data_IF_808403010750
#
_entry.id   IF_808403010750
#
_cell.length_a   1.000
_cell.length_b   1.000
_cell.length_c   1.000
_cell.angle_alpha   90.00
_cell.angle_beta   90.00
_cell.angle_gamma   90.00
#
_symmetry.space_group_name_H-M   'P 1'
#
loop_
_entity.id
_entity.type
_entity.pdbx_description
1 polymer ?
#
# COMPACT_ATOMS: atom_id res chain seq x y z
N UNK A 1 24.23 50.67 76.02
CA UNK A 1 24.43 50.14 74.56
C UNK A 1 23.71 49.38 74.30
N UNK A 2 22.51 48.72 73.17
CA UNK A 2 21.59 48.28 72.95
C UNK A 2 22.08 48.14 71.72
N UNK A 3 22.60 46.80 70.80
CA UNK A 3 22.36 46.63 69.40
C UNK A 3 21.53 45.88 69.17
N UNK A 4 20.57 46.32 68.49
CA UNK A 4 19.39 45.75 67.57
C UNK A 4 20.26 44.86 66.24
N UNK A 5 19.56 43.56 66.45
CA UNK A 5 19.80 42.95 64.46
C UNK A 5 18.76 43.03 64.07
N UNK A 6 19.28 43.48 62.33
CA UNK A 6 18.03 43.28 61.31
C UNK A 6 18.31 42.29 60.76
N UNK A 7 17.13 41.65 60.56
CA UNK A 7 16.87 40.34 59.65
C UNK A 7 16.45 40.72 58.42
N UNK A 8 17.28 40.71 57.41
CA UNK A 8 16.79 41.00 56.00
C UNK A 8 16.69 39.44 55.59
N UNK A 9 15.24 39.44 55.33
CA UNK A 9 14.64 38.19 54.62
C UNK A 9 14.90 38.77 53.18
N UNK A 10 15.57 37.51 52.37
CA UNK A 10 15.05 37.58 51.06
C UNK A 10 14.40 36.66 51.01
N UNK A 11 13.17 37.00 50.29
CA UNK A 11 12.33 36.62 49.48
C UNK A 11 12.79 36.13 48.01
N UNK A 12 13.26 34.57 48.09
CA UNK A 12 13.49 34.31 46.46
C UNK A 12 12.52 33.77 45.53
N UNK A 13 11.61 35.16 44.70
CA UNK A 13 10.90 34.24 43.75
C UNK A 13 11.29 33.86 42.71
N UNK A 14 10.55 32.64 42.91
CA UNK A 14 10.98 31.37 42.18
C UNK A 14 10.06 31.56 40.79
N UNK A 15 10.43 32.63 39.47
CA UNK A 15 9.74 32.52 38.13
C UNK A 15 9.44 31.28 37.74
N UNK A 16 8.48 30.12 37.41
CA UNK A 16 8.46 29.32 36.61
C UNK A 16 8.62 29.81 35.21
N UNK A 17 9.09 29.46 34.59
CA UNK A 17 8.87 29.47 33.00
C UNK A 17 8.71 28.32 32.70
N UNK A 18 6.60 28.69 32.54
CA UNK A 18 6.06 27.92 31.60
C UNK A 18 6.38 28.03 30.13
N UNK A 19 7.28 26.97 29.49
CA UNK A 19 7.55 26.83 28.08
C UNK A 19 6.24 26.73 27.30
N UNK A 20 6.22 27.14 26.57
CA UNK A 20 4.65 27.00 25.76
C UNK A 20 4.68 25.71 25.50
N UNK A 21 3.89 24.60 25.83
CA UNK A 21 3.97 23.47 25.00
C UNK A 21 3.02 23.87 23.26
N UNK A 22 4.27 23.54 22.55
CA UNK A 22 4.37 24.11 20.71
C UNK A 22 3.71 22.91 20.66
N UNK A 23 2.15 22.99 20.22
CA UNK A 23 1.43 22.10 19.64
C UNK A 23 1.71 21.33 18.38
N UNK A 24 2.21 20.08 18.78
CA UNK A 24 2.47 19.46 17.07
C UNK A 24 1.86 19.70 16.35
N UNK A 25 2.78 19.50 14.92
CA UNK A 25 2.26 20.37 13.56
C UNK A 25 1.30 19.01 13.30
N UNK A 26 -0.31 19.19 12.34
CA UNK A 26 -1.21 18.05 11.89
C UNK A 26 0.33 16.97 11.25
N UNK A 27 -0.22 15.74 11.23
CA UNK A 27 0.32 14.51 10.84
C UNK A 27 -0.70 14.17 9.34
N UNK A 28 0.31 14.62 7.73
CA UNK A 28 -0.56 14.70 6.95
C UNK A 28 -0.56 12.88 6.01
N UNK A 29 -1.73 12.25 6.57
CA UNK A 29 -1.82 11.05 5.90
C UNK A 29 -1.91 11.00 4.46
N UNK A 30 -1.19 10.26 3.83
CA UNK A 30 -1.15 9.88 2.41
C UNK A 30 -2.19 8.37 1.91
N UNK A 31 -2.49 7.80 1.15
CA UNK A 31 -2.22 6.40 0.16
C UNK A 31 -1.92 6.63 -1.42
N UNK A 32 -2.20 5.73 -1.97
CA UNK A 32 -2.22 5.35 -3.15
C UNK A 32 -3.84 5.43 -3.65
N UNK A 33 -3.96 5.59 -5.03
CA UNK A 33 -5.31 5.93 -5.42
C UNK A 33 -6.19 4.62 -5.48
N UNK A 34 -5.83 3.67 -5.41
CA UNK A 34 -6.30 1.99 -5.27
C UNK A 34 -7.32 1.78 -4.50
N UNK A 35 -8.19 0.44 -4.04
CA UNK A 35 -8.89 0.50 -3.16
C UNK A 35 -8.62 -0.19 -2.07
N UNK A 36 -7.44 -0.72 -2.13
CA UNK A 36 -6.25 -1.51 -0.60
C UNK A 36 -5.57 0.02 -0.32
N UNK A 37 -5.07 0.89 -0.95
CA UNK A 37 -4.41 2.34 -0.45
C UNK A 37 -5.64 3.03 0.23
N UNK A 38 -7.08 2.88 -0.18
CA UNK A 38 -7.93 3.96 0.60
C UNK A 38 -8.25 3.22 1.88
N UNK A 39 -8.33 1.89 1.93
CA UNK A 39 -8.38 1.10 3.46
C UNK A 39 -7.36 1.06 4.14
N UNK A 40 -6.18 1.24 3.78
CA UNK A 40 -5.00 0.85 4.58
C UNK A 40 -4.83 2.68 5.40
N UNK A 41 -4.61 3.50 4.20
CA UNK A 41 -4.69 5.03 4.22
C UNK A 41 -5.79 5.72 5.74
N UNK A 42 -6.78 5.06 5.30
CA UNK A 42 -8.22 5.37 6.48
C UNK A 42 -8.00 4.37 8.01
N UNK A 43 -7.41 3.36 7.81
CA UNK A 43 -6.93 2.65 8.94
C UNK A 43 -6.28 3.46 10.31
N UNK A 44 -4.25 4.05 8.66
CA UNK A 44 -3.64 4.90 9.32
C UNK A 44 -4.36 6.08 10.01
N UNK A 45 -5.39 6.58 9.39
CA UNK A 45 -5.77 8.00 9.74
C UNK A 45 -6.44 7.83 11.17
N UNK A 46 -7.84 7.25 11.21
CA UNK A 46 -8.30 6.94 12.06
C UNK A 46 -7.72 6.29 13.75
N UNK A 47 -6.61 5.45 13.87
CA UNK A 47 -5.59 5.33 14.61
C UNK A 47 -5.43 6.61 15.57
N UNK A 48 -4.62 7.05 14.38
CA UNK A 48 -3.71 8.69 15.04
C UNK A 48 -4.87 9.43 15.38
N UNK A 49 -6.08 9.73 14.79
CA UNK A 49 -7.30 10.30 15.49
C UNK A 49 -7.60 9.85 16.77
N UNK A 50 -7.54 8.79 16.85
CA UNK A 50 -8.49 7.74 18.09
C UNK A 50 -7.23 8.38 19.22
N UNK A 51 -5.76 8.67 19.29
CA UNK A 51 -4.95 8.79 19.71
C UNK A 51 -4.85 10.38 20.31
N UNK A 52 -5.73 11.21 19.55
CA UNK A 52 -5.12 12.60 19.40
C UNK A 52 -4.42 13.29 18.68
N UNK A 53 -4.09 12.86 17.70
CA UNK A 53 -3.32 13.08 16.77
C UNK A 53 -4.03 14.06 15.55
N UNK A 54 -3.96 14.97 15.41
CA UNK A 54 -4.41 16.04 14.67
C UNK A 54 -3.91 15.66 13.18
N UNK A 55 -5.03 15.80 12.16
CA UNK A 55 -3.68 14.65 10.78
C UNK A 55 -4.57 15.93 9.53
N UNK A 56 -4.34 15.71 8.27
CA UNK A 56 -4.69 16.00 7.09
C UNK A 56 -4.94 15.09 6.49
N UNK A 57 -6.01 14.63 5.42
CA UNK A 57 -5.87 14.01 4.67
C UNK A 57 -6.38 14.00 3.27
N UNK A 58 -4.75 13.19 2.49
CA UNK A 58 -4.54 13.25 1.12
C UNK A 58 -4.68 11.82 1.12
N UNK A 59 -5.64 10.69 1.16
CA UNK A 59 -5.78 9.18 0.95
C UNK A 59 -6.08 9.68 -0.54
N UNK A 60 -6.34 8.33 -1.46
CA UNK A 60 -5.99 8.59 -2.86
C UNK A 60 -5.55 9.52 -3.43
N UNK A 61 -4.16 10.16 -3.13
CA UNK A 61 -3.21 10.77 -3.27
C UNK A 61 -2.94 10.66 -5.34
N UNK A 62 -2.79 9.25 -5.51
CA UNK A 62 -2.41 9.07 -6.91
C UNK A 62 -1.55 7.49 -6.95
N UNK A 63 -0.88 7.95 -8.24
CA UNK A 63 -0.36 6.26 -8.20
C UNK A 63 1.18 6.51 -7.45
N UNK A 64 2.15 5.24 -7.73
CA UNK A 64 3.07 5.13 -6.53
C UNK A 64 4.68 6.02 -6.69
N UNK A 65 4.22 6.44 -8.28
CA UNK A 65 5.74 7.31 -8.23
C UNK A 65 4.72 8.48 -7.58
N UNK A 66 3.86 9.51 -7.73
CA UNK A 66 3.23 9.96 -7.27
C UNK A 66 3.30 10.22 -5.60
N UNK A 67 2.72 9.00 -5.07
CA UNK A 67 2.83 9.07 -3.52
C UNK A 67 4.05 9.38 -2.73
N UNK A 68 4.64 8.68 -3.70
CA UNK A 68 6.53 8.30 -3.00
C UNK A 68 7.23 9.85 -3.48
N UNK A 69 6.99 10.50 -4.38
CA UNK A 69 7.38 12.08 -4.57
C UNK A 69 7.19 13.03 -3.43
N UNK A 70 5.65 12.72 -2.98
CA UNK A 70 5.26 13.27 -2.09
C UNK A 70 5.67 13.24 -1.14
N UNK A 71 5.44 11.63 -0.08
CA UNK A 71 6.33 11.61 0.88
C UNK A 71 8.27 12.36 0.89
N UNK A 72 9.12 11.71 -0.12
CA UNK A 72 10.27 12.69 0.05
C UNK A 72 10.46 13.79 0.12
N UNK A 73 9.56 14.55 -1.12
CA UNK A 73 9.65 16.38 -0.95
C UNK A 73 8.69 16.69 0.70
N UNK A 74 8.61 16.08 1.76
CA UNK A 74 7.71 16.26 2.78
C UNK A 74 6.36 16.75 2.58
N UNK A 75 5.81 16.50 1.18
CA UNK A 75 4.31 16.70 1.52
C UNK A 75 3.17 15.95 1.97
N UNK A 76 3.68 14.68 2.34
CA UNK A 76 3.17 13.61 3.06
C UNK A 76 4.10 13.34 4.64
N UNK A 77 3.35 13.08 5.19
CA UNK A 77 3.93 12.44 6.56
C UNK A 77 3.70 10.87 6.85
N UNK A 78 2.81 10.35 6.34
CA UNK A 78 2.95 8.70 6.74
C UNK A 78 1.62 8.30 5.24
N UNK A 79 1.77 7.30 4.95
CA UNK A 79 0.88 6.57 3.82
C UNK A 79 1.30 4.99 4.01
N UNK A 80 0.70 3.93 3.60
CA UNK A 80 0.85 2.75 3.13
C UNK A 80 1.52 2.39 2.22
N UNK A 81 2.48 1.83 2.11
CA UNK A 81 3.54 1.47 0.97
C UNK A 81 3.56 -0.07 0.73
N UNK A 82 4.21 -0.89 -0.09
CA UNK A 82 4.14 -1.99 -0.24
C UNK A 82 5.96 -2.34 -0.17
N UNK A 83 6.97 -3.50 0.55
CA UNK A 83 7.75 -3.99 0.49
C UNK A 83 9.17 -4.25 -0.64
N UNK A 84 8.04 -4.52 -1.65
CA UNK A 84 8.15 -4.66 -2.72
C UNK A 84 8.32 -3.80 -3.58
N UNK A 85 8.57 -2.50 -4.22
CA UNK A 85 8.48 -1.45 -4.30
C UNK A 85 9.92 -0.99 -4.08
N UNK A 86 10.86 -1.30 -3.01
CA UNK A 86 12.04 -1.05 -3.04
C UNK A 86 12.44 -1.33 -3.83
N UNK A 87 12.30 -2.57 -4.58
CA UNK A 87 12.92 -2.95 -6.37
C UNK A 87 12.63 -1.80 -7.03
N UNK A 88 11.64 -1.26 -7.02
CA UNK A 88 11.58 0.16 -8.32
C UNK A 88 12.45 1.18 -7.92
N UNK A 89 12.13 1.79 -6.73
CA UNK A 89 12.57 3.13 -6.14
C UNK A 89 14.01 2.68 -5.48
N UNK A 90 14.87 1.71 -5.42
CA UNK A 90 16.25 1.89 -5.47
C UNK A 90 16.80 1.24 -6.75
N UNK A 91 16.29 0.77 -7.95
CA UNK A 91 16.47 0.70 -9.37
C UNK A 91 17.53 -0.57 -9.11
N UNK A 92 16.48 -1.91 -8.50
CA UNK A 92 17.27 -3.33 -7.96
C UNK A 92 16.87 -4.08 -8.21
N UNK A 93 15.77 -4.12 -9.09
CA UNK A 93 14.54 -4.96 -9.19
C UNK A 93 15.68 -6.44 -9.56
N UNK A 94 16.77 -7.12 -9.76
CA UNK A 94 17.38 -8.14 -10.40
C UNK A 94 17.89 -8.64 -8.72
N UNK A 95 17.83 -7.84 -7.22
CA UNK A 95 18.18 -8.67 -6.11
C UNK A 95 17.19 -9.63 -5.60
N UNK A 96 17.36 -10.91 -5.30
CA UNK A 96 16.81 -11.98 -5.43
C UNK A 96 16.33 -11.89 -3.55
N UNK A 97 16.55 -10.99 -2.70
CA UNK A 97 15.78 -10.24 -1.62
C UNK A 97 14.52 -9.81 -1.46
N UNK A 98 14.20 -9.22 -2.52
CA UNK A 98 12.53 -8.76 -3.04
C UNK A 98 11.76 -9.97 -3.48
N UNK A 99 12.10 -10.96 -3.43
CA UNK A 99 11.54 -12.54 -3.18
C UNK A 99 11.30 -13.01 -2.01
N UNK A 100 12.00 -11.94 -1.09
CA UNK A 100 11.57 -12.77 0.79
C UNK A 100 11.18 -11.79 0.76
N UNK A 101 10.11 -11.85 1.91
CA UNK A 101 9.21 -11.18 2.66
C UNK A 101 9.97 -10.58 3.38
N UNK A 102 11.02 -11.54 4.54
CA UNK A 102 12.21 -10.75 5.28
C UNK A 102 13.05 -9.55 4.97
N UNK A 103 13.77 -10.91 4.05
CA UNK A 103 14.71 -9.98 3.45
C UNK A 103 14.55 -8.56 3.14
N UNK A 104 13.58 -8.29 1.95
CA UNK A 104 13.06 -7.33 1.26
C UNK A 104 12.55 -6.07 1.95
N UNK A 105 11.79 -6.74 3.66
CA UNK A 105 11.74 -5.99 4.23
C UNK A 105 12.86 -4.91 5.02
N UNK A 106 13.49 -6.18 5.28
CA UNK A 106 15.27 -5.25 5.95
C UNK A 106 16.03 -4.95 5.03
N UNK A 107 15.67 -4.83 3.52
CA UNK A 107 16.36 -4.19 2.80
C UNK A 107 16.30 -2.92 2.55
N UNK A 108 14.59 -2.84 2.25
CA UNK A 108 13.80 -1.47 1.49
C UNK A 108 14.00 -0.39 3.04
N UNK A 109 13.39 -0.85 4.28
CA UNK A 109 14.07 -0.24 5.26
C UNK A 109 14.94 0.38 5.75
N UNK A 110 16.33 -0.45 5.30
CA UNK A 110 17.33 -0.10 5.81
C UNK A 110 18.14 0.89 4.57
N UNK A 111 17.62 0.64 3.37
CA UNK A 111 17.93 2.07 2.28
C UNK A 111 17.15 3.30 2.41
N UNK A 112 15.56 2.94 2.97
CA UNK A 112 14.77 4.14 2.92
C UNK A 112 15.11 5.12 4.41
N UNK A 113 15.62 4.70 5.28
CA UNK A 113 16.33 5.23 6.77
C UNK A 113 17.75 6.23 6.08
N UNK A 114 18.28 5.15 5.25
CA UNK A 114 19.92 6.14 5.24
C UNK A 114 19.59 6.94 3.74
N UNK A 115 19.08 7.17 3.11
CA UNK A 115 18.76 7.96 1.69
C UNK A 115 17.40 9.06 1.86
N UNK A 116 16.53 8.49 2.50
CA UNK A 116 15.80 9.23 2.42
C UNK A 116 15.01 9.83 3.81
N UNK A 117 15.38 9.23 4.70
CA UNK A 117 14.95 9.76 6.35
C UNK A 117 13.47 8.70 6.47
N UNK A 118 12.76 7.84 5.79
CA UNK A 118 11.97 7.14 6.28
C UNK A 118 11.73 5.91 6.93
N UNK A 119 11.01 5.96 7.70
CA UNK A 119 10.98 4.47 8.43
C UNK A 119 9.84 3.63 8.25
N UNK A 120 10.09 2.77 7.67
CA UNK A 120 9.43 1.02 7.56
C UNK A 120 9.08 0.54 8.70
N UNK A 121 7.72 0.63 9.07
CA UNK A 121 6.76 0.32 10.49
C UNK A 121 6.80 -1.32 10.09
N UNK A 122 6.03 -1.95 10.88
CA UNK A 122 6.00 -3.36 11.01
C UNK A 122 5.02 -3.86 9.73
N UNK A 123 5.07 -5.05 8.75
CA UNK A 123 4.57 -5.17 7.81
C UNK A 123 3.13 -5.76 8.14
N UNK A 124 1.99 -6.06 7.03
CA UNK A 124 1.22 -7.50 7.47
C UNK A 124 2.02 -8.70 6.64
N UNK A 125 1.17 -9.44 7.14
CA UNK A 125 1.90 -10.34 6.74
C UNK A 125 0.57 -11.20 4.89
N UNK A 126 1.05 -10.56 4.38
CA UNK A 126 0.16 -10.41 3.19
C UNK A 126 1.26 -10.14 1.98
N UNK A 127 0.99 -10.92 1.06
CA UNK A 127 1.28 -10.44 -0.31
C UNK A 127 0.52 -9.70 -1.65
N UNK A 128 0.79 -8.36 -1.38
CA UNK A 128 -0.40 -7.33 -2.72
C UNK A 128 0.61 -7.63 -4.31
N UNK A 129 0.45 -8.80 -4.65
CA UNK A 129 1.84 -8.93 -5.58
C UNK A 129 1.14 -8.87 -6.77
N UNK A 130 1.38 -8.08 -8.01
CA UNK A 130 0.95 -7.69 -9.13
C UNK A 130 0.63 -9.31 -9.98
N UNK A 131 -0.33 -9.36 -10.31
CA UNK A 131 -1.00 -10.64 -11.19
C UNK A 131 -1.74 -10.13 -12.42
N UNK A 132 -2.07 -11.55 -13.32
CA UNK A 132 -3.19 -11.27 -14.56
C UNK A 132 -3.53 -11.84 -13.79
N UNK A 133 -5.33 -11.37 -13.94
CA UNK A 133 -6.77 -12.51 -13.74
C UNK A 133 -7.43 -12.56 -14.48
N UNK A 134 -7.63 -13.48 -15.39
CA UNK A 134 -8.45 -13.67 -16.46
C UNK A 134 -9.89 -14.16 -15.97
N UNK A 135 -10.83 -14.33 -17.26
CA UNK A 135 -12.22 -14.87 -17.08
C UNK A 135 -12.18 -16.18 -16.76
N UNK A 136 -12.90 -16.51 -16.06
CA UNK A 136 -12.68 -17.86 -15.52
C UNK A 136 -13.62 -18.98 -16.85
N UNK A 137 -14.76 -18.90 -17.28
CA UNK A 137 -15.60 -19.31 -18.54
C UNK A 137 -13.96 -19.44 -19.53
N UNK A 138 -13.05 -18.71 -20.00
CA UNK A 138 -12.06 -18.91 -20.84
C UNK A 138 -11.11 -19.67 -19.75
N UNK A 139 -10.85 -19.42 -18.72
CA UNK A 139 -9.35 -20.13 -18.20
C UNK A 139 -9.67 -21.73 -18.32
N UNK A 140 -11.18 -21.87 -17.89
CA UNK A 140 -11.78 -23.62 -17.97
C UNK A 140 -11.53 -24.11 -19.06
N UNK A 141 -12.16 -23.13 -20.23
CA UNK A 141 -12.16 -23.71 -21.63
C UNK A 141 -10.79 -24.18 -22.35
N UNK A 142 -9.83 -23.01 -21.49
CA UNK A 142 -8.88 -23.55 -22.41
C UNK A 142 -7.95 -23.96 -21.48
N UNK A 143 -7.71 -24.24 -20.33
CA UNK A 143 -7.05 -24.73 -19.07
C UNK A 143 -5.67 -24.04 -18.73
N UNK A 144 -6.55 -22.75 -18.08
CA UNK A 144 -5.61 -21.80 -18.20
C UNK A 144 -5.26 -21.50 -16.52
N UNK A 145 -4.08 -21.51 -15.86
CA UNK A 145 -3.94 -21.82 -14.27
C UNK A 145 -3.04 -21.10 -14.03
N UNK A 146 -1.70 -20.66 -14.98
CA UNK A 146 -0.82 -19.95 -14.93
C UNK A 146 -0.23 -18.65 -15.70
N UNK A 147 0.70 -18.06 -15.77
CA UNK A 147 1.80 -17.55 -17.13
C UNK A 147 1.82 -18.00 -17.96
N UNK A 148 2.27 -19.30 -17.66
CA UNK A 148 2.99 -20.48 -18.74
C UNK A 148 2.10 -20.84 -19.31
N UNK A 149 0.66 -21.07 -19.12
CA UNK A 149 -0.51 -21.53 -19.82
C UNK A 149 -1.25 -20.23 -20.95
N UNK A 150 -1.26 -19.40 -19.72
CA UNK A 150 -1.03 -17.87 -20.74
C UNK A 150 -0.25 -17.57 -22.01
N UNK A 151 1.09 -17.86 -21.79
CA UNK A 151 2.17 -17.59 -22.82
C UNK A 151 1.48 -18.66 -23.97
N UNK A 152 1.12 -20.19 -23.73
CA UNK A 152 0.87 -21.00 -24.51
C UNK A 152 -0.44 -20.95 -25.58
N UNK A 153 -1.06 -20.45 -24.81
CA UNK A 153 -2.51 -19.84 -25.31
C UNK A 153 -2.27 -18.38 -26.55
N UNK A 154 -2.10 -18.08 -26.00
CA UNK A 154 -1.44 -16.25 -26.98
C UNK A 154 -0.44 -17.21 -27.91
N UNK A 155 0.58 -17.74 -27.99
CA UNK A 155 1.00 -18.82 -28.79
C UNK A 155 -0.18 -19.44 -30.07
N UNK A 156 -0.83 -20.29 -29.77
CA UNK A 156 -2.08 -21.05 -30.20
C UNK A 156 -3.07 -19.79 -30.51
N UNK A 157 -2.61 -18.57 -30.61
CA UNK A 157 -3.70 -17.19 -31.29
C UNK A 157 -4.84 -16.94 -30.27
N UNK A 158 -4.77 -17.28 -29.17
CA UNK A 158 -6.04 -17.53 -28.14
C UNK A 158 -6.02 -15.97 -27.81
N UNK A 159 -7.76 -15.97 -28.38
CA UNK A 159 -8.64 -13.96 -28.25
C UNK A 159 -8.06 -13.53 -26.57
N UNK A 160 -7.15 -12.81 -26.14
CA UNK A 160 -6.99 -11.80 -25.16
C UNK A 160 -6.46 -10.39 -25.44
N UNK A 161 -7.36 -9.38 -23.83
CA UNK A 161 -7.16 -8.17 -24.31
C UNK A 161 -6.94 -8.21 -22.39
N UNK A 162 -6.31 -7.50 -22.31
CA UNK A 162 -5.92 -6.87 -20.94
C UNK A 162 -5.89 -5.27 -20.66
N UNK A 163 -7.05 -5.37 -19.43
CA UNK A 163 -7.07 -4.01 -18.72
C UNK A 163 -5.98 -3.94 -17.91
N UNK A 164 -5.26 -3.01 -18.05
CA UNK A 164 -4.34 -2.62 -16.89
C UNK A 164 -3.88 -1.13 -16.95
N UNK A 165 -3.16 -0.64 -15.85
CA UNK A 165 -3.07 0.98 -15.49
C UNK A 165 -1.61 0.84 -16.24
N UNK A 166 -1.49 2.19 -16.70
CA UNK A 166 0.14 3.05 -17.37
C UNK A 166 0.99 2.49 -16.70
N UNK A 167 0.79 2.59 -15.50
CA UNK A 167 2.27 2.02 -14.25
C UNK A 167 2.44 0.55 -14.66
N UNK A 168 1.55 -0.17 -14.71
CA UNK A 168 1.96 -1.52 -15.36
C UNK A 168 1.92 -2.21 -16.44
N UNK A 169 1.85 -1.42 -16.76
CA UNK A 169 2.37 -1.96 -18.69
C UNK A 169 3.46 -1.28 -18.92
N UNK A 170 4.29 -0.14 -18.60
CA UNK A 170 4.90 0.80 -18.64
C UNK A 170 5.99 0.30 -17.88
N UNK A 171 6.35 0.03 -16.86
CA UNK A 171 7.46 -0.27 -15.37
C UNK A 171 7.85 -1.64 -15.68
N UNK A 172 9.15 -1.52 -15.76
CA UNK A 172 10.17 -2.79 -16.23
C UNK A 172 10.08 -4.14 -15.27
N UNK A 173 9.56 -3.59 -13.93
CA UNK A 173 8.83 -4.66 -12.81
C UNK A 173 7.74 -5.50 -13.02
N UNK A 174 6.92 -5.15 -13.72
CA UNK A 174 5.73 -5.52 -13.89
C UNK A 174 5.30 -5.77 -15.03
N UNK A 175 4.24 -5.66 -16.09
CA UNK A 175 4.00 -6.43 -17.23
C UNK A 175 5.73 -6.74 -18.23
N UNK A 176 5.92 -6.06 -18.34
CA UNK A 176 7.58 -6.50 -19.26
C UNK A 176 8.24 -7.71 -18.21
N UNK A 177 8.70 -7.46 -17.34
CA UNK A 177 9.12 -8.52 -16.58
C UNK A 177 8.32 -9.86 -16.76
N UNK A 178 7.00 -10.15 -16.39
CA UNK A 178 5.97 -11.09 -17.11
C UNK A 178 6.24 -11.71 -18.73
N UNK A 179 5.76 -10.30 -19.78
CA UNK A 179 6.38 -11.01 -20.79
C UNK A 179 7.83 -11.25 -20.76
N UNK A 180 8.78 -11.02 -20.39
CA UNK A 180 10.12 -11.72 -20.63
C UNK A 180 10.41 -12.72 -20.37
N UNK A 181 9.74 -12.69 -18.93
CA UNK A 181 9.97 -14.43 -18.16
C UNK A 181 9.27 -15.72 -18.46
N UNK A 182 7.43 -15.32 -19.79
CA UNK A 182 7.19 -16.36 -20.37
C UNK A 182 7.16 -16.37 -21.54
N UNK A 183 8.63 -15.35 -21.86
CA UNK A 183 8.01 -15.66 -23.47
C UNK A 183 6.73 -15.47 -24.34
N UNK A 184 6.06 -14.39 -24.22
CA UNK A 184 5.21 -13.64 -24.50
C UNK A 184 5.31 -12.18 -25.00
N UNK A 185 4.19 -11.61 -25.38
CA UNK A 185 4.56 -10.29 -25.89
C UNK A 185 2.95 -9.49 -26.49
N UNK A 186 2.52 -8.61 -25.65
CA UNK A 186 1.01 -7.88 -25.66
C UNK A 186 1.78 -6.85 -26.48
N UNK A 187 0.15 -7.13 -27.68
CA UNK A 187 0.48 -5.57 -28.97
C UNK A 187 -0.63 -4.39 -28.13
N UNK A 188 -0.52 -3.64 -29.08
CA UNK A 188 -1.49 -2.39 -28.43
C UNK A 188 -2.85 -2.72 -28.49
N UNK A 189 -3.16 -3.71 -29.44
CA UNK A 189 -5.00 -3.98 -29.18
C UNK A 189 -5.13 -4.76 -28.32
N UNK A 190 -4.43 -5.65 -27.76
CA UNK A 190 -4.40 -6.60 -26.64
C UNK A 190 -4.09 -5.33 -25.53
N UNK A 191 -4.45 -4.27 -25.36
CA UNK A 191 -3.94 -3.81 -24.14
C UNK A 191 -5.36 -2.60 -24.42
N UNK A 192 -6.21 -2.33 -23.07
CA UNK A 192 -6.51 -0.86 -22.74
C UNK A 192 -6.39 -0.70 -21.57
N UNK A 193 -5.25 0.25 -21.88
CA UNK A 193 -4.88 1.33 -20.65
C UNK A 193 -5.41 2.29 -20.05
N UNK A 194 -5.83 2.29 -18.38
CA UNK A 194 -6.72 2.89 -17.97
C UNK A 194 -5.36 3.83 -16.85
N UNK A 195 -5.91 4.99 -16.97
CA UNK A 195 -5.42 6.30 -16.07
C UNK A 195 -4.56 5.73 -14.92
N UNK A 196 -5.88 5.27 -13.84
CA UNK A 196 -5.59 4.87 -13.03
C UNK A 196 -5.02 3.53 -12.30
N UNK A 197 -4.47 3.69 -11.04
CA UNK A 197 -3.99 2.24 -10.54
C UNK A 197 -4.83 0.80 -10.17
N UNK A 198 -6.18 0.99 -10.18
CA UNK A 198 -7.54 0.94 -9.12
C UNK A 198 -7.69 -0.72 -10.03
N UNK A 199 -7.21 -1.85 -9.57
CA UNK A 199 -7.75 -2.58 -10.12
C UNK A 199 -9.36 -3.47 -9.98
N UNK A 200 -10.09 -2.82 -9.18
CA UNK A 200 -11.67 -2.72 -9.22
C UNK A 200 -12.01 -2.32 -10.28
N UNK A 201 -11.65 -1.08 -11.26
CA UNK A 201 -11.80 -1.17 -12.32
C UNK A 201 -11.34 -1.78 -13.25
N UNK A 202 -9.86 -2.36 -13.73
CA UNK A 202 -9.53 -3.25 -14.40
C UNK A 202 -10.16 -4.44 -14.15
N UNK A 203 -10.46 -5.01 -13.52
CA UNK A 203 -11.21 -6.55 -12.54
C UNK A 203 -13.17 -6.26 -13.25
N UNK A 204 -13.50 -4.93 -12.99
CA UNK A 204 -14.66 -4.84 -13.30
C UNK A 204 -14.53 -4.43 -15.23
N UNK A 205 -13.78 -4.22 -15.62
CA UNK A 205 -13.58 -4.03 -17.23
C UNK A 205 -13.68 -5.34 -17.66
N UNK A 206 -12.61 -6.44 -17.24
CA UNK A 206 -12.65 -8.15 -17.85
C UNK A 206 -14.23 -8.65 -17.88
N UNK A 207 -15.10 -8.63 -16.59
CA UNK A 207 -16.06 -9.15 -15.98
C UNK A 207 -16.90 -8.59 -16.96
N UNK A 208 -17.00 -7.46 -16.93
CA UNK A 208 -18.32 -7.31 -18.31
C UNK A 208 -17.95 -7.31 -19.99
N UNK A 209 -16.59 -7.42 -20.06
CA UNK A 209 -16.33 -7.97 -21.31
C UNK A 209 -15.88 -6.22 -22.33
N UNK A 210 -15.54 -5.42 -21.25
CA UNK A 210 -15.77 -4.00 -21.94
C UNK A 210 -14.81 -3.23 -22.99
N UNK A 211 -15.29 -2.92 -23.79
CA UNK A 211 -13.96 -3.06 -25.47
C UNK A 211 -13.29 -4.19 -25.58
N UNK A 212 -14.17 -5.50 -25.34
CA UNK A 212 -13.73 -6.66 -25.74
C UNK A 212 -12.50 -7.47 -24.46
N UNK A 213 -12.17 -6.89 -23.61
CA UNK A 213 -11.69 -7.15 -22.52
C UNK A 213 -11.77 -8.29 -21.80
N UNK A 214 -11.14 -9.46 -21.73
CA UNK A 214 -11.00 -10.47 -21.18
C UNK A 214 -9.93 -10.71 -19.87
N UNK A 215 -9.63 -9.98 -19.78
CA UNK A 215 -8.03 -10.32 -18.05
C UNK A 215 -8.12 -8.71 -17.77
N UNK A 216 -7.85 -8.57 -16.66
CA UNK A 216 -7.28 -7.40 -15.85
C UNK A 216 -5.83 -7.56 -15.01
N UNK A 217 -5.30 -6.67 -15.27
CA UNK A 217 -4.27 -6.47 -13.57
C UNK A 217 -5.06 -6.69 -12.80
N UNK A 218 -4.70 -7.35 -11.88
CA UNK A 218 -4.94 -8.02 -10.64
C UNK A 218 -3.54 -7.67 -9.51
N UNK A 219 -4.23 -8.23 -8.43
CA UNK A 219 -3.19 -7.89 -6.86
C UNK A 219 -3.53 -9.29 -6.65
N UNK A 220 -2.33 -9.73 -5.56
CA UNK A 220 -2.78 -11.13 -4.76
C UNK A 220 -4.20 -10.70 -3.72
N UNK A 221 -3.91 -9.51 -3.28
CA UNK A 221 -4.90 -9.27 -2.37
C UNK A 221 -6.37 -8.64 -2.79
N UNK A 222 -6.91 -8.72 -3.98
CA UNK A 222 -8.40 -8.53 -4.81
C UNK A 222 -9.09 -9.69 -4.20
N UNK A 223 -9.92 -9.00 -3.75
CA UNK A 223 -11.39 -9.46 -3.03
C UNK A 223 -12.48 -10.07 -4.30
N UNK A 224 -12.63 -8.83 -5.20
CA UNK A 224 -13.42 -9.09 -6.32
C UNK A 224 -12.88 -9.82 -7.22
N UNK A 225 -11.94 -10.49 -7.24
CA UNK A 225 -11.74 -11.87 -8.58
C UNK A 225 -12.56 -12.36 -8.81
N UNK A 226 -12.83 -13.12 -7.64
CA UNK A 226 -13.55 -14.32 -7.88
C UNK A 226 -15.12 -13.69 -7.37
N UNK A 227 -15.35 -12.88 -6.75
CA UNK A 227 -16.59 -12.51 -7.16
C UNK A 227 -17.05 -11.71 -8.16
N UNK A 228 -16.40 -11.85 -9.34
CA UNK A 228 -16.81 -11.23 -10.63
C UNK A 228 -16.29 -12.05 -11.65
N UNK A 229 -16.36 -13.45 -11.12
CA UNK A 229 -16.33 -14.85 -12.34
C UNK A 229 -14.61 -14.56 -12.92
N UNK A 230 -13.86 -13.98 -12.29
CA UNK A 230 -12.05 -13.93 -12.80
C UNK A 230 -11.41 -15.00 -11.78
N UNK A 231 -10.24 -15.60 -12.43
CA UNK A 231 -9.54 -16.38 -11.66
C UNK A 231 -8.03 -15.33 -11.97
N UNK A 232 -7.12 -15.49 -10.70
CA UNK A 232 -5.90 -15.16 -10.96
C UNK A 232 -4.91 -15.96 -11.63
N UNK A 233 -4.07 -15.92 -12.54
CA UNK A 233 -2.88 -16.60 -12.74
C UNK A 233 -1.71 -16.86 -12.57
N UNK A 234 -1.45 -17.62 -12.09
CA UNK A 234 0.27 -18.60 -10.94
C UNK A 234 1.26 -17.77 -11.77
N UNK A 235 1.81 -17.53 -10.45
CA UNK A 235 3.26 -16.99 -11.46
C UNK A 235 4.16 -18.01 -10.89
N UNK A 236 4.32 -19.00 -11.91
CA UNK A 236 5.44 -20.39 -11.17
C UNK A 236 6.89 -20.25 -11.14
N UNK A 237 7.46 -19.03 -11.61
CA UNK A 237 9.13 -18.59 -12.00
C UNK A 237 9.12 -17.56 -11.06
N UNK A 238 8.13 -17.13 -9.96
CA UNK A 238 8.25 -15.73 -9.01
C UNK A 238 9.50 -14.29 -9.53
N UNK A 239 8.29 -14.45 -10.51
CA UNK A 239 9.05 -13.04 -11.71
C UNK A 239 8.95 -11.57 -10.44
N UNK A 240 7.48 -11.77 -9.74
CA UNK A 240 7.58 -10.19 -8.84
C UNK A 240 7.79 -10.44 -7.47
N UNK A 241 8.30 -9.32 -6.79
CA UNK A 241 8.82 -9.25 -5.84
C UNK A 241 7.70 -9.72 -4.85
N UNK A 242 8.02 -10.07 -3.64
CA UNK A 242 6.79 -9.78 -2.35
C UNK A 242 6.61 -8.52 -2.17
N UNK A 243 5.02 -8.12 -1.63
CA UNK A 243 4.48 -6.57 -1.59
C UNK A 243 3.64 -7.09 -0.51
N UNK A 244 4.33 -6.87 0.47
CA UNK A 244 3.48 -6.81 2.32
C UNK A 244 3.54 -5.24 2.09
N UNK A 245 2.44 -5.25 2.86
CA UNK A 245 1.37 -3.62 2.73
C UNK A 245 2.50 -3.21 4.93
N UNK A 246 2.93 -2.29 4.41
CA UNK A 246 3.63 -1.41 5.75
C UNK A 246 3.26 0.04 6.03
N UNK A 247 2.89 0.70 6.96
CA UNK A 247 3.03 1.74 7.16
C UNK A 247 4.51 2.33 6.35
N UNK A 248 5.23 3.63 6.02
CA UNK A 248 5.96 4.25 5.58
C UNK A 248 5.66 5.78 6.37
N UNK A 249 6.42 6.05 7.71
CA UNK A 249 6.58 7.24 8.15
C UNK A 249 8.00 8.21 8.00
N UNK A 250 7.84 9.79 7.89
CA UNK A 250 9.13 10.47 7.95
C UNK A 250 9.69 10.22 9.62
N UNK A 251 11.02 10.53 9.32
CA UNK A 251 11.34 9.84 10.73
C UNK A 251 11.58 11.11 11.45
N UNK A 252 11.11 12.42 11.37
CA UNK A 252 10.76 13.87 12.27
C UNK A 252 9.76 13.32 13.10
N UNK A 253 8.42 12.60 12.37
CA UNK A 253 7.26 12.36 12.66
C UNK A 253 7.17 11.65 14.21
N UNK A 254 7.81 10.53 13.31
CA UNK A 254 7.94 9.47 14.91
C UNK A 254 8.93 9.72 15.77
N UNK A 255 9.60 10.84 15.74
CA UNK A 255 10.35 12.10 16.59
C UNK A 255 9.61 12.77 17.49
N UNK A 256 8.19 13.56 17.13
CA UNK A 256 7.52 13.97 17.63
C UNK A 256 6.22 13.14 18.20
N UNK A 257 6.42 12.34 17.66
CA UNK A 257 5.03 10.90 17.66
C UNK A 257 5.71 9.42 17.64
N UNK A 258 6.52 9.47 18.87
CA UNK A 258 7.25 8.05 19.10
C UNK A 258 6.40 6.45 19.05
N UNK A 259 4.64 7.11 19.45
CA UNK A 259 3.88 6.25 20.03
C UNK A 259 3.25 5.48 18.65
N UNK A 260 3.27 6.25 17.62
CA UNK A 260 2.60 5.92 15.85
C UNK A 260 3.03 4.50 15.65
N UNK A 261 4.43 4.17 15.74
CA UNK A 261 4.68 2.59 15.40
C UNK A 261 3.85 1.45 16.36
N UNK A 262 3.61 1.81 17.66
CA UNK A 262 2.93 0.73 19.04
C UNK A 262 1.38 0.91 18.72
N UNK A 263 0.85 1.52 17.78
CA UNK A 263 -0.66 2.10 17.87
C UNK A 263 -0.55 1.28 16.42
N UNK A 264 0.11 1.52 15.26
CA UNK A 264 -0.68 0.56 13.92
C UNK A 264 0.45 -0.71 13.90
N UNK A 265 1.18 -1.13 14.91
CA UNK A 265 1.73 -2.51 14.48
C UNK A 265 0.68 -3.54 15.22
N UNK A 266 -0.12 -3.79 16.06
CA UNK A 266 -0.92 -4.77 16.16
C UNK A 266 -2.07 -4.67 14.99
N UNK A 267 -2.60 -3.34 14.46
CA UNK A 267 -3.17 -3.29 12.93
C UNK A 267 -2.84 -3.99 11.76
N UNK A 268 -1.49 -3.68 11.11
CA UNK A 268 -0.89 -4.31 10.03
C UNK A 268 -0.18 -5.84 10.48
N UNK A 269 0.13 -5.74 11.38
CA UNK A 269 -0.13 -7.41 12.32
C UNK A 269 -0.98 -8.63 11.95
N UNK A 270 -2.63 -8.38 11.41
CA UNK A 270 -3.37 -8.66 11.59
C UNK A 270 -4.05 -8.90 10.25
N UNK A 271 -3.16 -8.12 9.62
CA UNK A 271 -4.17 -7.71 8.08
C UNK A 271 -3.11 -8.70 7.53
N UNK A 272 -3.43 -10.10 7.29
CA UNK A 272 -3.33 -10.86 6.11
C UNK A 272 -4.18 -11.10 4.93
N UNK A 273 -3.46 -12.09 4.29
CA UNK A 273 -4.09 -11.81 2.70
C UNK A 273 -5.44 -12.16 2.50
N UNK A 274 -6.01 -12.79 3.22
CA UNK A 274 -7.77 -13.22 3.25
C UNK A 274 -8.42 -12.47 4.33
N UNK A 275 -7.94 -11.56 4.80
CA UNK A 275 -8.56 -10.69 5.81
C UNK A 275 -8.54 -9.22 4.97
N UNK A 276 -7.65 -9.07 4.13
CA UNK A 276 -7.42 -7.60 2.87
C UNK A 276 -8.67 -8.08 1.81
N UNK A 277 -8.23 -9.33 1.53
CA UNK A 277 -8.99 -9.68 0.48
C UNK A 277 -10.52 -9.56 0.80
N UNK A 278 -11.33 -9.72 2.18
CA UNK A 278 -12.57 -9.47 2.77
C UNK A 278 -12.83 -8.51 2.38
N UNK A 279 -11.89 -7.25 3.47
CA UNK A 279 -12.11 -5.56 3.43
C UNK A 279 -12.37 -5.37 1.83
N UNK A 280 -11.14 -5.87 1.22
CA UNK A 280 -11.41 -4.76 0.05
C UNK A 280 -12.42 -5.55 -0.98
N UNK A 281 -13.17 -6.85 -1.03
CA UNK A 281 -14.12 -7.07 -1.64
C UNK A 281 -15.24 -6.52 -1.30
N UNK A 282 -15.21 -5.92 0.29
CA UNK A 282 -16.41 -5.29 1.19
C UNK A 282 -16.53 -3.38 0.16
N UNK A 283 -15.51 -2.89 -0.03
CA UNK A 283 -15.16 -1.78 -1.04
C UNK A 283 -15.80 -1.98 -2.44
N UNK A 284 -15.44 -2.72 -3.08
CA UNK A 284 -14.85 -3.23 -4.28
C UNK A 284 -16.29 -3.65 -4.88
N UNK A 285 -17.01 -4.23 -3.96
CA UNK A 285 -17.93 -5.58 -4.54
C UNK A 285 -19.13 -4.89 -4.16
N UNK A 286 -19.24 -4.83 -2.45
CA UNK A 286 -20.07 -4.57 -1.90
C UNK A 286 -20.67 -2.77 -2.18
N UNK A 287 -19.81 -2.32 -2.76
CA UNK A 287 -19.97 -0.31 -2.61
C UNK A 287 -19.79 -0.16 -1.23
N UNK A 288 -18.97 -0.22 -0.57
CA UNK A 288 -19.26 -0.05 0.91
C UNK A 288 -18.18 1.65 1.00
N UNK A 289 -18.20 2.06 1.96
CA UNK A 289 -17.29 3.48 1.87
C UNK A 289 -15.86 2.58 2.46
N UNK A 290 -14.64 3.54 2.39
CA UNK A 290 -13.16 2.66 2.69
C UNK A 290 -13.41 3.02 4.05
N UNK A 291 -13.51 4.29 4.22
CA UNK A 291 -13.71 4.79 5.63
C UNK A 291 -14.06 3.78 6.72
N UNK A 292 -15.61 3.93 5.95
CA UNK A 292 -16.35 2.93 7.25
C UNK A 292 -15.84 2.09 7.21
N UNK A 293 -14.89 1.07 6.22
CA UNK A 293 -14.73 -0.41 6.43
C UNK A 293 -13.88 -0.93 7.37
N UNK A 294 -12.80 0.52 7.39
CA UNK A 294 -11.85 0.67 8.26
C UNK A 294 -12.16 0.62 9.12
N UNK A 295 -13.33 1.58 9.64
CA UNK A 295 -13.68 1.99 11.22
C UNK A 295 -14.26 0.84 11.70
N UNK A 296 -15.16 0.10 11.05
CA UNK A 296 -15.84 -1.28 11.55
C UNK A 296 -14.81 -2.28 11.90
N UNK A 297 -13.82 -2.66 10.72
CA UNK A 297 -12.55 -3.10 11.05
C UNK A 297 -11.90 -3.19 12.40
N UNK A 298 -11.32 -1.72 12.89
CA UNK A 298 -10.73 -1.44 13.64
C UNK A 298 -11.59 -1.47 14.90
N UNK A 299 -12.85 -1.09 14.90
CA UNK A 299 -13.84 -0.51 16.23
C UNK A 299 -13.53 -2.55 16.98
N UNK A 300 -14.50 -3.39 15.58
CA UNK A 300 -14.34 -4.64 15.43
C UNK A 300 -13.10 -5.20 16.86
N UNK A 301 -11.81 -5.07 16.29
CA UNK A 301 -10.29 -4.94 16.79
C UNK A 301 -9.97 -4.30 18.11
N UNK A 302 -10.82 -3.32 18.21
CA UNK A 302 -11.01 -2.70 20.11
C UNK A 302 -9.84 -1.78 20.07
N UNK A 303 -9.56 -1.74 18.85
CA UNK A 303 -8.30 -0.43 18.57
C UNK A 303 -8.53 1.31 18.44
N UNK A 304 -9.79 1.27 18.32
CA UNK A 304 -10.55 2.76 18.07
C UNK A 304 -12.13 2.66 18.41
N UNK A 305 -12.20 3.46 19.00
CA UNK A 305 -13.93 3.78 20.04
C UNK A 305 -14.43 3.74 18.81
#
# INVERSE_FOLDING_TARGET
MTISKLWVSSLALLATVSLPLQAASPVTVGSKIDTEGALLGNMILQVLESHGVKTVNKIQLGTTPVVRGAITAGELDIYPEYTGNGAFFFKDENDPAWKNAKQGFEKVKKLDAEQNKLVWLTPAPANNTWTIAIRQDIAEKNKLSSLADLSRYLKEDGTFKLAASAEFIERADALPAFEKAYDFTLNQNQLLSLAGGDTAVTIKAAAQQTSGVNAAMAYGTDGPVAALGLQTLSDPKGVQPIYAPAPVVRESVLQAYPQIADWLQPVFASLDEKTLQQLNARIAVEGLDAKKVAADYLRQKGWVK
#
